data_IF_282862262039
#
_entry.id   IF_282862262039
#
_cell.length_a   1.000
_cell.length_b   1.000
_cell.length_c   1.000
_cell.angle_alpha   90.00
_cell.angle_beta   90.00
_cell.angle_gamma   90.00
#
_symmetry.space_group_name_H-M   'P 1'
#
loop_
_entity.id
_entity.type
_entity.pdbx_description
1 polymer ?
#
# COMPACT_ATOMS: atom_id res chain seq x y z
N UNK A 1 8.57 -45.54 -37.90
CA UNK A 1 8.66 -45.31 -36.70
C UNK A 1 8.95 -43.93 -36.23
N UNK A 2 8.60 -42.94 -35.84
CA UNK A 2 8.91 -41.78 -35.50
C UNK A 2 10.31 -41.64 -34.09
N UNK A 3 10.82 -40.60 -33.85
CA UNK A 3 11.39 -40.05 -32.86
C UNK A 3 11.60 -38.87 -33.04
N UNK A 4 10.70 -38.00 -32.89
CA UNK A 4 10.47 -36.38 -32.77
C UNK A 4 11.15 -36.17 -31.72
N UNK A 5 12.25 -35.65 -31.30
CA UNK A 5 12.89 -35.98 -29.40
C UNK A 5 13.16 -34.45 -29.00
N UNK A 6 12.56 -33.35 -29.61
CA UNK A 6 12.65 -32.00 -28.93
C UNK A 6 13.79 -31.53 -29.14
N UNK A 7 13.83 -30.42 -29.10
CA UNK A 7 14.84 -29.50 -29.30
C UNK A 7 15.12 -28.80 -28.12
N UNK A 8 15.25 -29.46 -26.90
CA UNK A 8 15.62 -28.35 -25.48
C UNK A 8 16.74 -27.30 -25.72
N UNK A 9 16.14 -26.24 -26.37
CA UNK A 9 17.24 -25.24 -26.31
C UNK A 9 17.90 -24.78 -24.91
N UNK A 10 19.09 -24.69 -24.83
CA UNK A 10 20.26 -24.43 -23.59
C UNK A 10 19.78 -23.74 -22.49
N UNK A 11 19.64 -23.53 -21.40
CA UNK A 11 19.00 -23.04 -19.89
C UNK A 11 20.76 -21.76 -19.97
N UNK A 12 20.94 -21.44 -21.18
CA UNK A 12 21.48 -19.64 -21.56
C UNK A 12 20.41 -18.46 -21.84
N UNK A 13 19.64 -18.87 -22.50
CA UNK A 13 18.77 -17.95 -22.98
C UNK A 13 17.96 -17.15 -22.02
N UNK A 14 17.73 -17.84 -21.05
CA UNK A 14 17.06 -16.87 -19.99
C UNK A 14 18.20 -15.67 -18.95
N UNK A 15 19.26 -15.73 -19.25
CA UNK A 15 19.91 -14.40 -18.71
C UNK A 15 20.29 -13.56 -19.60
N UNK A 16 19.82 -13.28 -20.72
CA UNK A 16 20.05 -12.59 -21.60
C UNK A 16 18.76 -11.63 -21.71
N UNK A 17 17.71 -11.73 -20.79
CA UNK A 17 16.37 -10.18 -20.84
C UNK A 17 17.00 -9.49 -19.35
N UNK A 18 17.92 -9.94 -18.41
CA UNK A 18 18.22 -10.03 -17.09
C UNK A 18 19.38 -9.52 -16.71
N UNK A 19 20.89 -10.29 -17.49
CA UNK A 19 22.08 -9.69 -17.53
C UNK A 19 22.57 -8.68 -17.64
N UNK A 20 23.34 -7.46 -17.11
CA UNK A 20 24.53 -7.15 -17.69
C UNK A 20 24.71 -5.58 -17.78
N UNK A 21 24.35 -4.82 -17.17
CA UNK A 21 24.21 -3.27 -17.38
C UNK A 21 24.54 -3.02 -15.74
N UNK A 22 23.64 -3.18 -14.75
CA UNK A 22 23.58 -2.59 -13.76
C UNK A 22 24.64 -3.80 -12.41
N UNK A 23 25.95 -3.67 -12.85
CA UNK A 23 26.89 -4.14 -12.11
C UNK A 23 26.87 -3.99 -10.12
N UNK A 24 26.43 -4.81 -9.22
CA UNK A 24 27.62 -5.94 -9.21
C UNK A 24 29.18 -5.31 -9.44
N UNK A 25 29.17 -4.18 -8.49
CA UNK A 25 30.46 -3.78 -8.47
C UNK A 25 30.19 -1.88 -7.58
N UNK A 26 29.46 -2.25 -6.22
CA UNK A 26 29.38 -1.74 -4.76
C UNK A 26 29.24 -2.10 -3.98
N UNK A 27 30.04 -3.47 -3.63
CA UNK A 27 30.43 -3.96 -1.88
C UNK A 27 31.24 -2.58 -1.52
N UNK A 28 30.53 -1.93 -1.03
CA UNK A 28 31.15 -0.82 0.17
C UNK A 28 30.00 -0.08 0.30
N UNK A 29 29.30 0.56 1.61
CA UNK A 29 28.65 1.47 2.07
C UNK A 29 27.32 2.01 1.14
N UNK A 30 26.09 0.88 1.12
CA UNK A 30 24.99 1.51 0.78
C UNK A 30 23.71 0.95 1.81
N UNK A 31 23.33 2.03 2.87
CA UNK A 31 22.66 2.13 3.64
C UNK A 31 21.29 2.17 2.39
N UNK A 32 20.28 1.07 2.92
CA UNK A 32 19.44 0.92 2.12
C UNK A 32 18.67 2.27 1.77
N UNK A 33 18.61 2.52 0.48
CA UNK A 33 18.46 4.39 0.25
C UNK A 33 16.90 4.30 0.25
N UNK A 34 16.19 5.21 1.42
CA UNK A 34 14.78 5.26 1.09
C UNK A 34 14.10 6.06 -0.16
N UNK A 35 14.31 5.25 -1.13
CA UNK A 35 13.72 5.87 -2.16
C UNK A 35 12.25 5.55 -2.30
N UNK A 36 11.21 6.27 -3.51
CA UNK A 36 9.91 6.14 -4.24
C UNK A 36 10.00 4.79 -4.73
N UNK A 37 9.56 3.96 -4.29
CA UNK A 37 9.29 2.91 -5.69
C UNK A 37 9.15 3.09 -6.95
N UNK A 38 8.22 4.45 -7.19
CA UNK A 38 7.39 4.12 -8.75
C UNK A 38 8.51 4.82 -9.35
N UNK A 39 9.19 6.12 -8.78
CA UNK A 39 10.54 7.14 -9.21
C UNK A 39 11.72 7.08 -8.78
N UNK A 40 12.31 6.31 -7.67
CA UNK A 40 13.56 5.78 -7.40
C UNK A 40 14.00 7.45 -7.02
N UNK A 41 13.41 8.06 -6.53
CA UNK A 41 13.61 9.36 -6.06
C UNK A 41 13.47 9.37 -4.32
N UNK A 42 14.09 10.45 -3.26
CA UNK A 42 14.46 10.41 -2.37
C UNK A 42 13.51 10.78 -1.50
N UNK A 43 12.85 10.23 -0.36
CA UNK A 43 11.75 10.09 0.18
C UNK A 43 11.42 11.68 0.88
N UNK A 44 12.54 12.18 1.22
CA UNK A 44 13.03 13.63 1.91
C UNK A 44 13.81 14.89 0.89
N UNK A 45 13.32 15.65 1.16
CA UNK A 45 14.00 17.07 0.11
C UNK A 45 14.40 17.60 1.52
N UNK A 46 16.15 17.99 1.42
CA UNK A 46 16.58 19.11 2.81
C UNK A 46 16.02 18.95 4.19
N UNK A 47 16.25 17.36 4.68
CA UNK A 47 15.66 17.16 6.10
C UNK A 47 13.91 17.38 6.51
N UNK A 48 13.27 17.83 5.17
CA UNK A 48 11.60 17.91 5.47
C UNK A 48 11.26 16.53 4.62
N UNK A 49 10.48 15.56 5.52
CA UNK A 49 9.78 14.62 4.68
C UNK A 49 8.47 15.44 3.56
N UNK A 50 8.66 14.77 2.49
CA UNK A 50 7.31 15.06 1.45
C UNK A 50 6.14 14.18 2.69
N UNK A 51 5.13 14.72 1.66
CA UNK A 51 4.26 13.80 1.83
C UNK A 51 4.51 12.33 1.36
N UNK A 52 4.42 11.29 2.46
CA UNK A 52 4.64 9.76 2.27
C UNK A 52 3.16 8.91 1.78
N UNK A 53 3.50 8.28 0.98
CA UNK A 53 2.37 7.01 0.90
C UNK A 53 2.54 5.95 0.81
N UNK A 54 2.29 4.71 1.66
CA UNK A 54 2.80 3.18 1.57
C UNK A 54 1.66 2.31 1.30
N UNK A 55 1.76 1.23 0.63
CA UNK A 55 0.93 0.39 0.42
C UNK A 55 1.21 -0.67 1.03
N UNK A 56 0.26 -1.95 0.91
CA UNK A 56 0.02 -2.91 1.89
C UNK A 56 1.09 -4.46 2.00
N UNK A 57 2.19 -3.59 1.28
CA UNK A 57 3.40 -4.74 0.87
C UNK A 57 4.05 -3.84 1.84
N UNK A 58 4.70 -2.90 2.32
CA UNK A 58 5.53 -2.32 2.56
C UNK A 58 6.43 -1.55 2.13
N UNK A 59 5.61 -0.97 0.68
CA UNK A 59 6.59 0.18 -0.53
C UNK A 59 6.19 1.19 -0.25
N UNK A 60 6.90 2.05 -0.35
CA UNK A 60 7.29 3.76 0.14
C UNK A 60 6.61 4.52 -1.00
N UNK A 61 6.00 5.61 -1.04
CA UNK A 61 5.84 6.47 -2.21
C UNK A 61 6.02 8.06 -2.10
N UNK A 62 5.95 8.94 -2.91
CA UNK A 62 5.82 10.23 -3.23
C UNK A 62 4.28 10.06 -3.81
N UNK A 63 3.44 11.01 -2.36
CA UNK A 63 2.14 10.48 -2.98
C UNK A 63 1.53 11.52 -4.14
N UNK A 64 2.39 12.70 -3.97
CA UNK A 64 2.05 13.12 -5.61
C UNK A 64 2.26 12.34 -6.79
N UNK A 65 3.34 12.15 -6.51
CA UNK A 65 3.67 11.07 -8.09
C UNK A 65 2.93 10.38 -8.07
N UNK A 66 2.35 9.33 -7.48
CA UNK A 66 1.23 8.00 -6.93
C UNK A 66 0.34 8.90 -7.11
N UNK A 67 -0.21 9.47 -6.77
CA UNK A 67 -1.81 10.43 -7.51
C UNK A 67 -1.59 10.61 -9.23
N UNK A 68 -0.40 11.27 -9.66
CA UNK A 68 -0.35 11.53 -11.11
C UNK A 68 -0.14 10.47 -11.93
N UNK A 69 0.67 9.62 -11.33
CA UNK A 69 0.57 7.74 -12.00
C UNK A 69 -1.15 6.97 -11.94
N UNK A 70 -1.69 7.32 -10.78
CA UNK A 70 -2.53 6.65 -11.17
C UNK A 70 -3.77 7.75 -11.76
N UNK A 71 -3.76 8.54 -11.99
CA UNK A 71 -4.57 9.50 -12.91
C UNK A 71 -4.77 9.23 -14.33
N UNK A 72 -3.46 9.00 -14.71
CA UNK A 72 -3.08 8.52 -15.95
C UNK A 72 -2.91 7.32 -16.35
N UNK A 73 -3.05 6.81 -15.03
CA UNK A 73 -3.30 4.61 -15.54
C UNK A 73 -1.66 4.61 -16.09
N UNK A 74 -1.00 5.12 -15.62
CA UNK A 74 0.40 5.08 -16.16
C UNK A 74 1.24 3.67 -15.04
N UNK A 75 0.82 3.21 -14.24
CA UNK A 75 1.47 2.39 -12.94
C UNK A 75 1.83 1.14 -13.63
N UNK A 76 3.58 1.12 -13.48
CA UNK A 76 4.15 -0.56 -13.83
C UNK A 76 3.02 -1.67 -13.31
N UNK A 77 3.22 -2.87 -14.46
CA UNK A 77 2.60 -4.08 -13.66
C UNK A 77 2.84 -4.66 -11.87
N UNK A 78 3.86 -4.45 -11.82
CA UNK A 78 4.44 -4.61 -10.38
C UNK A 78 3.74 -3.98 -9.13
N UNK A 79 3.47 -2.93 -9.76
CA UNK A 79 2.31 -1.69 -8.83
C UNK A 79 0.62 -2.14 -9.20
N UNK A 80 0.08 -3.27 -9.78
CA UNK A 80 -0.88 -3.44 -10.31
C UNK A 80 -2.35 -3.59 -9.20
N UNK A 81 -1.58 -3.92 -7.87
CA UNK A 81 -2.46 -4.24 -6.96
C UNK A 81 -3.20 -2.54 -6.31
N UNK A 82 -2.38 -1.64 -6.58
CA UNK A 82 -2.87 -0.29 -6.60
C UNK A 82 -3.74 -0.01 -7.30
N UNK A 83 -5.26 0.34 -7.38
CA UNK A 83 -6.42 0.95 -7.92
C UNK A 83 -6.91 2.06 -7.54
N UNK A 84 -6.55 2.57 -6.55
CA UNK A 84 -7.14 3.71 -6.38
C UNK A 84 -6.46 4.10 -4.49
N UNK A 85 -7.14 5.45 -4.22
CA UNK A 85 -6.37 5.95 -3.00
C UNK A 85 -6.70 5.06 -1.61
N UNK A 86 -7.78 3.70 -2.15
CA UNK A 86 -8.20 3.20 -0.65
C UNK A 86 -7.00 2.28 -0.48
N UNK A 87 -6.21 1.78 -1.62
CA UNK A 87 -5.41 0.77 -1.66
C UNK A 87 -3.49 1.49 -1.12
N UNK A 88 -3.79 2.48 -0.48
CA UNK A 88 -2.63 3.07 0.19
C UNK A 88 -3.25 3.78 1.15
N UNK A 89 -2.18 3.97 2.40
CA UNK A 89 -2.26 4.56 3.79
C UNK A 89 -1.20 6.01 3.73
N UNK A 90 -1.29 7.12 4.47
CA UNK A 90 -0.57 7.98 4.12
C UNK A 90 0.07 7.74 5.46
N UNK A 91 1.39 7.95 5.20
CA UNK A 91 2.83 7.75 6.20
C UNK A 91 3.38 9.02 6.44
N UNK A 92 3.43 9.21 8.06
CA UNK A 92 4.62 9.86 8.61
C UNK A 92 5.69 9.23 8.90
N UNK A 93 6.61 10.01 7.80
CA UNK A 93 7.77 9.30 8.17
C UNK A 93 8.51 10.43 9.07
N UNK A 94 9.48 9.61 10.00
CA UNK A 94 10.55 10.88 10.57
C UNK A 94 11.94 10.64 9.78
N UNK A 95 12.65 11.97 9.90
CA UNK A 95 13.89 11.60 9.00
C UNK A 95 14.79 12.79 9.93
N UNK A 96 15.92 12.33 10.11
CA UNK A 96 17.50 12.71 10.63
C UNK A 96 17.94 14.42 9.63
N UNK A 97 18.98 14.82 10.04
CA UNK A 97 19.75 16.07 9.16
C UNK A 97 20.39 15.77 8.23
N UNK A 98 20.83 14.27 8.19
CA UNK A 98 21.41 13.05 7.22
C UNK A 98 20.26 12.33 6.52
N UNK A 99 18.81 13.21 6.43
CA UNK A 99 18.18 12.55 5.77
C UNK A 99 18.06 10.81 5.86
N UNK A 100 18.03 10.23 7.26
CA UNK A 100 18.16 8.94 7.39
C UNK A 100 16.61 9.09 8.49
N UNK A 101 16.13 7.89 8.18
CA UNK A 101 14.78 7.32 8.86
C UNK A 101 15.31 7.29 10.07
N UNK A 102 14.52 8.28 11.14
CA UNK A 102 14.51 7.68 12.86
C UNK A 102 13.26 7.39 13.29
N UNK A 103 13.14 6.20 14.34
CA UNK A 103 11.98 6.30 15.15
C UNK A 103 11.86 7.59 16.29
N UNK A 104 10.21 7.82 15.82
CA UNK A 104 10.35 8.80 16.84
C UNK A 104 9.90 8.74 18.49
N UNK A 105 9.73 7.04 18.37
CA UNK A 105 9.75 7.00 19.99
C UNK A 105 11.32 6.33 20.47
N UNK A 106 11.97 5.56 20.05
CA UNK A 106 13.39 4.96 20.33
C UNK A 106 14.54 5.59 19.73
N UNK A 107 14.78 6.75 19.17
CA UNK A 107 15.45 7.57 18.40
C UNK A 107 16.79 6.31 17.38
N UNK A 108 15.83 5.43 17.40
CA UNK A 108 16.61 4.05 16.45
C UNK A 108 16.92 4.52 14.85
N UNK A 109 18.08 4.61 14.48
CA UNK A 109 18.17 4.65 13.05
C UNK A 109 17.44 3.49 12.10
N UNK A 110 17.32 3.59 11.26
CA UNK A 110 16.99 2.27 9.83
C UNK A 110 17.55 1.41 9.83
N UNK A 111 18.31 0.34 9.84
CA UNK A 111 18.79 -0.35 9.35
C UNK A 111 18.61 -1.68 8.31
N UNK A 112 19.62 -2.28 7.65
CA UNK A 112 19.27 -3.49 7.27
C UNK A 112 18.24 -4.56 8.56
N UNK A 113 19.21 -4.57 9.42
CA UNK A 113 18.69 -5.68 10.46
C UNK A 113 17.52 -5.05 11.12
N UNK A 114 17.49 -3.65 11.42
CA UNK A 114 16.80 -3.10 12.48
C UNK A 114 15.28 -2.63 11.41
N UNK A 115 14.39 -3.26 11.20
CA UNK A 115 13.04 -3.09 10.30
C UNK A 115 12.46 -2.49 11.06
N UNK A 116 11.52 -1.19 10.29
CA UNK A 116 10.58 -0.67 10.63
C UNK A 116 8.82 -0.50 9.91
N UNK A 117 8.07 -0.30 10.91
CA UNK A 117 6.69 -0.41 10.27
C UNK A 117 6.08 0.67 10.61
N UNK A 118 4.59 0.72 10.17
CA UNK A 118 3.82 1.60 9.78
C UNK A 118 2.19 1.03 10.39
N UNK A 119 1.69 1.62 11.16
CA UNK A 119 0.45 1.44 12.00
C UNK A 119 -0.93 1.88 10.70
N UNK A 120 -1.32 1.08 9.92
CA UNK A 120 -2.89 1.82 8.76
C UNK A 120 -3.56 2.66 9.60
N UNK A 121 -3.85 2.66 11.00
CA UNK A 121 -4.69 3.37 11.69
C UNK A 121 -4.49 5.02 11.73
N UNK A 122 -3.49 4.94 12.20
CA UNK A 122 -2.12 6.39 11.95
C UNK A 122 -1.32 6.95 11.09
N UNK A 123 -0.53 5.90 10.31
CA UNK A 123 0.50 5.83 9.70
C UNK A 123 1.38 6.61 10.58
N UNK A 124 1.72 5.97 11.49
CA UNK A 124 3.03 6.34 12.12
C UNK A 124 4.03 5.14 11.77
N UNK A 125 5.33 6.22 11.64
CA UNK A 125 5.90 4.83 11.05
C UNK A 125 6.95 4.96 12.29
N UNK A 126 7.38 3.94 13.15
CA UNK A 126 8.04 3.23 14.15
C UNK A 126 8.76 1.95 13.90
N UNK A 127 10.08 1.65 14.51
CA UNK A 127 11.08 0.70 14.71
C UNK A 127 10.21 -0.64 15.26
N UNK A 128 9.64 -1.35 14.39
CA UNK A 128 9.35 -2.44 14.44
C UNK A 128 9.75 -3.37 15.86
N UNK A 129 10.62 -2.83 16.30
CA UNK A 129 11.64 -3.35 18.16
C UNK A 129 10.66 -2.99 18.45
N UNK A 130 9.98 -1.81 18.62
CA UNK A 130 8.78 -0.82 19.62
C UNK A 130 7.81 -2.07 19.81
N UNK A 131 7.51 -2.27 18.75
CA UNK A 131 6.09 -3.26 18.65
C UNK A 131 6.03 -4.33 18.99
N UNK A 132 7.23 -5.09 18.94
CA UNK A 132 7.68 -6.39 19.28
C UNK A 132 7.92 -6.39 20.82
N UNK A 133 8.17 -5.40 21.70
CA UNK A 133 8.39 -5.52 23.12
C UNK A 133 7.40 -5.20 23.36
N UNK A 134 6.40 -3.98 22.89
CA UNK A 134 5.15 -3.91 23.63
C UNK A 134 4.30 -5.24 23.62
N UNK A 135 4.52 -5.98 22.58
CA UNK A 135 3.27 -7.41 22.13
C UNK A 135 4.14 -8.02 22.95
N UNK A 136 5.45 -8.55 23.67
CA UNK A 136 6.11 -9.18 24.38
C UNK A 136 5.22 -8.76 26.12
N UNK A 137 5.25 -8.03 26.45
CA UNK A 137 4.59 -7.18 27.76
C UNK A 137 3.49 -7.37 27.66
N UNK A 138 2.70 -7.20 26.76
CA UNK A 138 1.37 -7.61 26.70
C UNK A 138 0.59 -9.14 26.59
N UNK A 139 1.76 -9.86 26.58
CA UNK A 139 1.67 -11.64 26.42
C UNK A 139 0.56 -11.70 25.03
N UNK A 140 0.77 -10.95 24.26
CA UNK A 140 -0.15 -11.33 22.75
C UNK A 140 0.74 -12.26 22.18
N UNK A 141 0.48 -13.29 21.97
CA UNK A 141 1.17 -14.67 21.43
C UNK A 141 0.56 -14.75 19.86
N UNK A 142 1.54 -15.46 19.30
CA UNK A 142 0.77 -15.70 17.67
C UNK A 142 -0.44 -16.82 17.44
N UNK A 143 -0.98 -17.62 18.83
CA UNK A 143 -2.15 -18.17 18.68
C UNK A 143 -2.90 -17.63 19.28
N UNK A 144 -3.17 -15.97 19.75
CA UNK A 144 -4.14 -15.63 19.79
C UNK A 144 -4.94 -15.40 17.92
N UNK A 145 -5.90 -15.35 17.57
CA UNK A 145 -6.84 -15.95 16.62
C UNK A 145 -7.73 -14.15 16.85
N UNK A 146 -7.50 -14.44 18.33
CA UNK A 146 -8.70 -13.11 18.53
C UNK A 146 -7.95 -11.69 18.09
N UNK A 147 -8.15 -10.31 17.60
CA UNK A 147 -7.51 -9.01 17.02
C UNK A 147 -6.54 -8.74 18.73
N UNK A 148 -5.66 -8.40 18.71
CA UNK A 148 -5.02 -7.88 19.72
C UNK A 148 -5.05 -6.20 19.42
N UNK A 149 -5.70 -5.70 20.44
CA UNK A 149 -5.64 -4.18 20.75
C UNK A 149 -4.82 -3.24 21.46
N UNK A 150 -3.70 -2.09 21.35
CA UNK A 150 -2.97 -1.53 21.51
C UNK A 150 -2.82 -0.09 21.07
N UNK A 151 -2.43 0.75 22.00
CA UNK A 151 -2.06 1.93 21.23
C UNK A 151 -1.04 2.59 21.06
N UNK A 152 -1.17 3.31 19.51
CA UNK A 152 0.23 3.63 18.80
C UNK A 152 1.34 4.49 19.90
N UNK A 153 2.05 4.06 20.14
CA UNK A 153 3.55 4.54 21.09
C UNK A 153 3.73 5.88 20.72
N UNK A 154 3.27 6.39 19.34
CA UNK A 154 3.62 8.12 18.94
C UNK A 154 2.56 8.79 18.93
N UNK A 155 1.56 8.56 19.20
CA UNK A 155 0.48 9.12 19.04
C UNK A 155 -0.88 8.64 19.62
N UNK A 156 -0.48 7.70 20.43
CA UNK A 156 -1.59 7.13 20.96
C UNK A 156 -3.34 6.37 20.33
N UNK A 157 -3.21 6.38 19.28
CA UNK A 157 -3.93 6.06 18.26
C UNK A 157 -4.27 4.60 18.88
N UNK A 158 -5.36 4.38 18.59
CA UNK A 158 -5.86 2.43 18.54
C UNK A 158 -5.40 1.76 17.34
N UNK A 159 -4.95 0.58 17.71
CA UNK A 159 -4.41 -0.26 16.22
C UNK A 159 -4.72 -1.79 16.48
N UNK A 160 -4.60 -2.83 15.74
CA UNK A 160 -4.81 -3.85 15.84
C UNK A 160 -3.02 -4.46 15.74
N UNK A 161 -2.74 -5.24 16.31
CA UNK A 161 -1.76 -5.95 15.93
C UNK A 161 -1.51 -7.25 14.70
N UNK A 162 -2.73 -7.62 14.72
CA UNK A 162 -2.92 -8.73 13.52
C UNK A 162 -2.87 -8.18 12.36
N UNK A 163 -3.39 -6.91 12.24
CA UNK A 163 -3.64 -6.08 10.73
C UNK A 163 -3.26 -5.50 10.09
N UNK A 164 -3.23 -4.32 11.40
CA UNK A 164 -3.23 -2.47 11.12
C UNK A 164 -1.50 -2.56 11.34
N UNK A 165 -0.14 -3.73 11.48
CA UNK A 165 0.61 -3.57 11.19
C UNK A 165 1.63 -3.83 10.11
N UNK A 166 2.51 -2.79 9.37
CA UNK A 166 3.10 -3.46 8.38
C UNK A 166 3.98 -2.96 8.41
N UNK A 167 5.09 -3.53 8.06
CA UNK A 167 6.59 -4.21 8.05
C UNK A 167 6.71 -3.29 6.35
N UNK A 168 7.84 -2.14 6.82
CA UNK A 168 8.45 -1.07 5.79
C UNK A 168 9.30 -1.40 5.07
N UNK A 169 9.69 -1.76 3.64
CA UNK A 169 10.51 -2.97 2.54
C UNK A 169 10.54 -4.01 3.21
N UNK A 170 9.56 -5.12 3.45
CA UNK A 170 10.47 -6.76 4.21
C UNK A 170 11.69 -6.92 3.52
N UNK A 171 12.39 -7.08 3.57
CA UNK A 171 13.38 -8.48 3.19
C UNK A 171 13.11 -9.96 3.75
N UNK A 172 12.80 -10.18 4.69
CA UNK A 172 12.38 -11.44 4.86
C UNK A 172 11.09 -12.19 3.88
N UNK A 173 10.91 -13.39 3.80
CA UNK A 173 9.86 -13.90 3.40
C UNK A 173 9.04 -13.97 4.42
N UNK A 174 9.28 -14.23 5.76
CA UNK A 174 8.24 -13.90 7.09
C UNK A 174 7.85 -12.24 7.20
N UNK A 175 8.69 -11.37 6.71
CA UNK A 175 7.92 -9.91 7.06
C UNK A 175 6.98 -9.77 5.95
N UNK A 176 7.43 -10.43 4.54
CA UNK A 176 6.21 -10.34 3.23
C UNK A 176 5.22 -11.39 3.61
N UNK A 177 5.07 -12.88 3.90
CA UNK A 177 4.18 -13.15 4.32
C UNK A 177 3.05 -12.55 5.62
N UNK A 178 3.75 -11.58 6.47
CA UNK A 178 3.43 -10.92 7.44
C UNK A 178 2.33 -9.89 6.98
N UNK A 179 2.71 -9.26 5.95
CA UNK A 179 1.93 -7.96 5.77
C UNK A 179 1.14 -8.73 4.54
N UNK A 180 1.11 -9.81 3.80
CA UNK A 180 0.17 -10.59 2.86
C UNK A 180 -1.15 -10.92 4.11
N UNK A 181 -0.75 -11.93 4.87
CA UNK A 181 -1.52 -12.17 6.06
C UNK A 181 -2.33 -11.08 6.37
N UNK A 182 -1.82 -10.09 7.31
CA UNK A 182 -2.51 -9.29 7.67
C UNK A 182 -3.40 -8.05 6.82
N UNK A 183 -2.91 -8.44 5.57
CA UNK A 183 -4.16 -7.54 4.39
C UNK A 183 -4.93 -8.70 4.26
N UNK A 184 -4.76 -9.60 4.01
CA UNK A 184 -5.69 -10.54 3.21
C UNK A 184 -7.19 -10.55 5.02
N UNK A 185 -6.67 -10.43 5.98
CA UNK A 185 -7.70 -10.51 7.17
C UNK A 185 -8.19 -9.50 6.84
N UNK A 186 -7.90 -8.34 6.88
CA UNK A 186 -8.56 -6.94 6.72
C UNK A 186 -9.60 -6.94 5.30
N UNK A 187 -9.45 -7.37 4.59
CA UNK A 187 -9.98 -7.53 2.86
C UNK A 187 -11.07 -8.58 3.09
N UNK A 188 -11.17 -10.06 3.55
CA UNK A 188 -11.52 -10.73 3.64
C UNK A 188 -12.81 -11.20 5.02
N UNK A 189 -11.78 -10.96 6.05
CA UNK A 189 -12.76 -10.74 7.22
C UNK A 189 -13.18 -9.83 8.08
N UNK A 190 -12.66 -8.79 7.48
CA UNK A 190 -13.50 -7.74 8.20
C UNK A 190 -13.82 -6.11 7.00
N UNK A 191 -13.69 -6.69 6.16
CA UNK A 191 -14.35 -6.33 4.82
C UNK A 191 -14.15 -4.79 4.69
N UNK A 192 -13.03 -4.53 4.94
CA UNK A 192 -12.20 -3.06 5.15
C UNK A 192 -10.89 -2.84 3.88
N UNK A 193 -10.89 -1.88 3.24
CA UNK A 193 -9.95 -1.55 2.15
C UNK A 193 -8.61 -1.47 3.52
N UNK A 194 -7.22 -1.21 2.42
CA UNK A 194 -5.96 -0.86 3.40
C UNK A 194 -6.15 0.29 4.19
N UNK A 195 -6.73 1.76 3.24
CA UNK A 195 -6.88 2.81 4.13
C UNK A 195 -7.77 2.81 5.06
N UNK A 196 -8.22 1.29 5.38
CA UNK A 196 -9.13 1.19 6.78
C UNK A 196 -10.78 1.45 6.53
N UNK A 197 -10.79 2.05 5.18
CA UNK A 197 -12.47 2.26 4.62
C UNK A 197 -13.32 0.98 4.62
N UNK A 198 -14.57 1.07 4.61
CA UNK A 198 -15.35 -0.10 4.37
C UNK A 198 -15.40 -0.57 2.94
N UNK A 199 -15.83 -1.96 2.44
CA UNK A 199 -15.34 -2.06 0.99
C UNK A 199 -17.02 -2.31 0.68
N UNK A 200 -17.15 -1.31 -0.43
CA UNK A 200 -18.70 -1.37 -0.78
C UNK A 200 -19.20 -3.10 -0.97
N UNK A 201 -20.30 -3.23 -0.47
CA UNK A 201 -21.17 -4.07 -0.45
C UNK A 201 -21.54 -4.09 -1.94
N UNK A 202 -21.17 -5.41 -2.70
CA UNK A 202 -21.18 -5.99 -4.06
C UNK A 202 -23.15 -6.07 -3.57
N UNK A 203 -23.49 -4.80 -4.65
CA UNK A 203 -25.44 -5.00 -4.10
C UNK A 203 -25.44 -6.25 -5.42
N UNK A 204 -26.44 -7.25 -5.06
CA UNK A 204 -26.70 -8.13 -5.81
C UNK A 204 -27.35 -7.91 -6.99
N UNK A 205 -26.72 -7.34 -7.85
CA UNK A 205 -27.43 -7.17 -9.46
C UNK A 205 -28.57 -8.33 -9.78
N UNK A 206 -29.90 -7.83 -8.80
CA UNK A 206 -30.87 -7.88 -9.52
C UNK A 206 -30.99 -7.89 -11.15
N UNK A 207 -31.36 -8.88 -11.65
CA UNK A 207 -31.87 -8.42 -13.21
C UNK A 207 -32.67 -7.72 -13.67
N UNK A 208 -32.63 -6.36 -13.52
CA UNK A 208 -33.70 -5.73 -14.67
C UNK A 208 -33.40 -5.49 -15.50
N UNK A 209 -33.08 -5.85 -16.89
CA UNK A 209 -33.25 -5.89 -18.34
C UNK A 209 -34.83 -5.43 -18.40
N UNK A 210 -35.13 -4.44 -19.43
CA UNK A 210 -36.40 -3.80 -20.35
C UNK A 210 -37.43 -3.24 -19.18
N UNK A 211 -37.14 -2.09 -19.13
CA UNK A 211 -38.54 -1.13 -20.44
C UNK A 211 -37.83 0.26 -20.93
N UNK A 212 -37.19 0.05 -22.05
CA UNK A 212 -36.87 1.31 -22.88
C UNK A 212 -38.54 2.16 -22.88
N UNK A 213 -38.94 3.15 -22.36
CA UNK A 213 -40.13 4.01 -23.06
C UNK A 213 -39.39 5.24 -22.60
N UNK A 214 -38.61 5.98 -23.90
CA UNK A 214 -38.54 7.24 -24.46
C UNK A 214 -40.38 8.43 -23.88
N UNK A 215 -40.02 8.91 -22.86
CA UNK A 215 -41.18 10.00 -23.27
C UNK A 215 -40.39 11.64 -23.22
N UNK A 216 -40.57 11.99 -24.50
CA UNK A 216 -39.87 13.28 -25.44
C UNK A 216 -40.58 14.22 -24.18
N UNK A 217 -40.17 15.30 -24.15
CA UNK A 217 -40.10 17.27 -23.90
C UNK A 217 -41.36 17.29 -24.23
N UNK A 218 -42.30 17.47 -23.66
CA UNK A 218 -43.42 18.51 -23.71
C UNK A 218 -43.45 19.62 -23.45
N UNK A 219 -42.75 20.91 -24.51
CA UNK A 219 -42.81 22.15 -24.87
C UNK A 219 -44.09 22.80 -23.78
N UNK A 220 -43.84 23.57 -23.02
CA UNK A 220 -45.84 24.35 -22.48
C UNK A 220 -45.68 25.42 -23.61
N UNK A 221 -46.86 25.70 -24.06
CA UNK A 221 -47.36 26.82 -24.51
C UNK A 221 -48.14 27.71 -23.39
N UNK A 222 -47.58 28.90 -23.47
CA UNK A 222 -48.69 30.14 -22.81
C UNK A 222 -49.91 30.62 -23.82
N UNK A 223 -51.07 30.36 -22.81
CA UNK A 223 -52.01 31.48 -23.35
C UNK A 223 -52.16 32.20 -22.32
N UNK A 224 -52.63 33.09 -22.59
CA UNK A 224 -53.04 34.26 -22.91
C UNK A 224 -54.54 34.30 -22.42
N UNK A 225 -55.64 34.62 -21.34
CA UNK A 225 -56.68 34.82 -21.43
C UNK A 225 -57.37 36.29 -21.18
N UNK A 226 -57.81 37.05 -22.56
CA UNK A 226 -58.31 38.02 -22.28
C UNK A 226 -59.72 37.93 -22.80
N UNK A 227 -60.98 38.75 -22.32
CA UNK A 227 -61.37 39.40 -22.21
C UNK A 227 -63.36 38.90 -21.99
N UNK A 228 -63.32 40.35 -21.10
CA UNK A 228 -64.90 40.58 -21.63
C UNK A 228 -66.02 39.15 -20.57
N UNK A 229 -67.00 39.89 -19.55
CA UNK A 229 -68.00 40.43 -19.71
C UNK A 229 -68.28 40.94 -18.23
#
# INVERSE_FOLDING_TARGET
MGNDGGTIARGKDLQAIFGAEAARNAENTHEAELVCLLTSLPLSKSGKSERVAADYKGNLFLKKQLLEALLAKSLPLALSHIKSLKDIADVSVHFDTEDNIVCPVSSAKRTKHFPFCYLRTCGCVIACKVLGELRHHLHIDDTTEEAAESECPQCSGKFMFNYDVVIINPHSKKDIDLNERNYIYLIDTLRMTHSKTPLKRKSDKSDKSSNKKRKTKKIKPDDNNTEKS
#
